data_IF_772088486940
#
_entry.id   IF_772088486940
#
_cell.length_a   1.000
_cell.length_b   1.000
_cell.length_c   1.000
_cell.angle_alpha   90.00
_cell.angle_beta   90.00
_cell.angle_gamma   90.00
#
_symmetry.space_group_name_H-M   'P 1'
#
loop_
_entity.id
_entity.type
_entity.pdbx_description
1 polymer ?
#
# COMPACT_ATOMS: atom_id res chain seq x y z
N UNK A 1 24.43 -14.47 1.91
CA UNK A 1 23.44 -12.85 1.79
C UNK A 1 23.05 -12.33 2.58
N UNK A 2 22.77 -13.39 4.41
CA UNK A 2 22.52 -12.58 5.45
C UNK A 2 23.67 -11.34 6.09
N UNK A 3 24.69 -12.06 5.94
CA UNK A 3 25.61 -10.99 6.75
C UNK A 3 26.25 -9.73 5.61
N UNK A 4 25.48 -10.04 4.34
CA UNK A 4 25.94 -8.15 3.47
C UNK A 4 24.51 -7.77 4.07
N UNK A 5 23.32 -8.15 4.28
CA UNK A 5 22.34 -7.52 4.39
C UNK A 5 22.35 -7.05 6.00
N UNK A 6 23.07 -7.76 7.05
CA UNK A 6 22.98 -7.16 8.22
C UNK A 6 24.24 -5.59 8.36
N UNK A 7 25.37 -5.85 7.24
CA UNK A 7 26.19 -4.59 7.20
C UNK A 7 25.42 -3.57 6.29
N UNK A 8 24.82 -3.92 5.48
CA UNK A 8 24.00 -2.86 4.84
C UNK A 8 23.04 -2.13 5.77
N UNK A 9 22.50 -2.55 6.91
CA UNK A 9 21.58 -2.39 7.76
C UNK A 9 22.67 -1.18 8.33
N UNK A 10 23.72 -1.92 8.89
CA UNK A 10 24.64 -1.34 10.32
C UNK A 10 24.58 0.10 9.76
N UNK A 11 25.12 0.19 8.03
CA UNK A 11 25.74 1.37 7.16
C UNK A 11 24.72 2.29 7.28
N UNK A 12 23.14 2.07 7.03
CA UNK A 12 21.99 2.64 7.11
C UNK A 12 21.75 3.38 8.10
N UNK A 13 21.93 2.68 9.18
CA UNK A 13 21.57 3.47 10.29
C UNK A 13 22.54 3.83 11.54
N UNK A 14 23.74 3.41 11.47
CA UNK A 14 25.09 4.15 10.88
C UNK A 14 24.80 5.79 12.14
N UNK A 15 24.68 6.24 11.15
CA UNK A 15 24.16 7.94 10.76
C UNK A 15 22.92 8.62 11.61
N UNK A 16 22.12 8.01 11.38
CA UNK A 16 20.98 8.04 12.28
C UNK A 16 21.13 8.36 14.06
N UNK A 17 21.71 7.11 14.26
CA UNK A 17 22.20 6.68 15.82
C UNK A 17 23.38 7.62 16.14
N UNK A 18 24.74 8.11 15.30
CA UNK A 18 25.71 8.84 15.71
C UNK A 18 24.43 10.47 15.89
N UNK A 19 23.75 10.78 15.23
CA UNK A 19 22.72 11.73 15.11
C UNK A 19 21.90 11.81 16.41
N UNK A 20 21.64 11.16 16.45
CA UNK A 20 21.00 10.76 18.06
C UNK A 20 22.06 10.26 19.56
N UNK A 21 22.95 10.35 19.56
CA UNK A 21 23.98 10.51 20.19
C UNK A 21 24.54 11.62 20.76
N UNK A 22 24.69 12.61 19.74
CA UNK A 22 24.95 14.40 19.62
C UNK A 22 23.73 14.84 20.30
N UNK A 23 22.55 14.63 19.94
CA UNK A 23 21.65 14.97 20.82
C UNK A 23 21.85 14.47 22.03
N UNK A 24 22.28 13.79 22.66
CA UNK A 24 22.25 13.22 24.01
C UNK A 24 20.71 12.50 24.00
N UNK A 25 20.10 12.41 23.19
CA UNK A 25 18.65 10.96 23.00
C UNK A 25 19.03 9.65 23.63
N UNK A 26 20.36 9.57 23.26
CA UNK A 26 20.78 7.81 23.29
C UNK A 26 22.28 8.18 24.14
N UNK A 27 22.05 6.89 25.38
CA UNK A 27 23.67 6.82 26.05
C UNK A 27 24.90 6.38 25.29
N UNK A 28 26.29 6.86 25.60
CA UNK A 28 27.88 6.35 25.16
C UNK A 28 27.54 4.81 24.93
N UNK A 29 27.29 4.28 26.28
CA UNK A 29 27.20 2.65 26.45
C UNK A 29 26.46 2.06 24.87
N UNK A 30 25.39 2.48 24.20
CA UNK A 30 24.76 2.39 23.16
C UNK A 30 25.83 2.15 21.91
N UNK A 31 25.82 3.16 22.46
CA UNK A 31 26.62 3.27 20.61
C UNK A 31 28.44 2.91 20.64
N UNK A 32 29.18 2.69 22.01
CA UNK A 32 30.09 1.53 22.20
C UNK A 32 29.28 -0.36 21.25
N UNK A 33 28.40 -0.41 22.18
CA UNK A 33 27.92 -1.84 21.61
C UNK A 33 27.10 -2.17 19.98
N UNK A 34 26.97 -0.56 19.31
CA UNK A 34 26.95 -0.49 18.09
C UNK A 34 28.23 -0.91 17.44
N UNK A 35 28.96 0.16 17.57
CA UNK A 35 30.48 -0.26 17.03
C UNK A 35 30.83 -1.69 17.42
N UNK A 36 30.61 -2.48 18.66
CA UNK A 36 31.19 -3.85 18.75
C UNK A 36 30.38 -4.51 17.40
N UNK A 37 29.08 -4.65 17.54
CA UNK A 37 28.51 -5.21 17.07
C UNK A 37 28.62 -5.31 15.10
N UNK A 38 29.14 -3.70 14.90
CA UNK A 38 29.75 -3.35 13.44
C UNK A 38 31.21 -4.22 13.00
N UNK A 39 31.97 -4.28 14.27
CA UNK A 39 33.38 -4.76 13.90
C UNK A 39 33.03 -6.43 14.01
N UNK A 40 32.20 -6.83 14.82
CA UNK A 40 32.13 -8.14 14.95
C UNK A 40 31.31 -8.48 13.53
N UNK A 41 30.49 -8.00 12.74
CA UNK A 41 29.91 -8.24 11.60
C UNK A 41 30.79 -8.16 10.54
N UNK A 42 32.19 -7.33 10.52
CA UNK A 42 32.71 -7.31 9.78
C UNK A 42 33.79 -8.46 9.96
N UNK A 43 34.18 -8.84 10.62
CA UNK A 43 35.11 -9.88 11.14
C UNK A 43 34.22 -11.19 10.38
N UNK A 44 33.02 -11.18 10.91
CA UNK A 44 32.48 -12.60 10.11
C UNK A 44 32.66 -12.35 8.51
N UNK A 45 32.37 -11.54 7.77
CA UNK A 45 32.36 -11.04 6.26
C UNK A 45 33.91 -11.57 6.36
N UNK A 46 34.73 -11.07 6.82
CA UNK A 46 36.37 -11.69 6.71
C UNK A 46 36.52 -13.27 6.91
N UNK A 47 35.46 -13.72 7.23
CA UNK A 47 35.81 -15.10 7.72
C UNK A 47 35.24 -15.28 6.94
N UNK A 48 34.33 -15.51 5.84
CA UNK A 48 33.49 -15.92 4.86
C UNK A 48 34.14 -15.59 3.61
N UNK A 49 35.04 -14.72 3.44
CA UNK A 49 35.65 -14.52 2.01
C UNK A 49 36.81 -15.29 2.74
N UNK A 50 37.32 -15.04 3.55
CA UNK A 50 38.70 -16.36 3.78
C UNK A 50 38.06 -17.83 3.29
N UNK A 51 36.81 -18.20 3.59
CA UNK A 51 36.50 -19.32 3.36
C UNK A 51 35.91 -19.66 1.84
N UNK A 52 34.97 -18.52 1.57
CA UNK A 52 34.84 -18.44 0.00
C UNK A 52 36.56 -18.93 -0.69
N UNK A 53 37.45 -17.92 -0.42
CA UNK A 53 38.60 -18.47 -1.33
C UNK A 53 38.92 -19.90 -1.20
N UNK A 54 39.10 -20.64 -0.07
CA UNK A 54 38.95 -22.32 0.12
C UNK A 54 38.58 -22.87 -0.87
N UNK A 55 37.54 -22.30 -1.21
CA UNK A 55 36.42 -23.20 -2.49
C UNK A 55 36.56 -22.99 -4.00
N UNK A 56 37.19 -21.47 -4.29
CA UNK A 56 37.70 -20.81 -5.52
C UNK A 56 38.33 -19.87 -5.50
N UNK A 57 39.46 -19.88 -5.80
CA UNK A 57 40.63 -18.94 -5.68
C UNK A 57 39.80 -17.58 -6.40
N UNK A 58 39.94 -16.40 -6.00
CA UNK A 58 39.70 -15.17 -5.23
C UNK A 58 37.99 -15.40 -5.61
N UNK A 59 37.03 -15.94 -5.07
CA UNK A 59 35.98 -15.96 -5.00
C UNK A 59 35.21 -14.90 -4.02
N UNK A 60 36.70 -15.26 -2.73
CA UNK A 60 35.93 -13.78 -1.51
C UNK A 60 36.12 -12.48 -2.28
N UNK A 61 36.48 -12.20 -3.25
CA UNK A 61 36.53 -10.65 -3.63
C UNK A 61 34.94 -10.72 -4.46
N UNK A 62 34.44 -11.70 -5.14
CA UNK A 62 33.42 -11.41 -5.57
C UNK A 62 31.91 -11.82 -5.06
N UNK A 63 32.28 -12.79 -4.40
CA UNK A 63 30.55 -13.30 -3.69
C UNK A 63 30.15 -12.08 -2.80
N UNK A 64 30.38 -10.81 -2.54
CA UNK A 64 29.91 -10.34 -1.74
C UNK A 64 28.94 -9.33 -2.91
N UNK A 65 29.92 -9.12 -4.03
CA UNK A 65 29.09 -8.43 -4.71
C UNK A 65 27.79 -9.09 -5.47
N UNK A 66 28.02 -10.49 -5.51
CA UNK A 66 26.75 -11.55 -6.34
C UNK A 66 26.03 -11.50 -5.30
N UNK A 67 26.16 -11.60 -3.80
CA UNK A 67 25.00 -11.40 -2.90
C UNK A 67 24.33 -10.40 -2.71
N UNK A 68 24.97 -9.14 -3.24
CA UNK A 68 24.32 -7.90 -3.22
C UNK A 68 22.98 -7.26 -4.46
N UNK A 69 23.60 -7.70 -5.33
CA UNK A 69 22.61 -7.94 -6.28
C UNK A 69 21.72 -9.31 -6.05
N UNK A 70 22.16 -10.48 -5.67
CA UNK A 70 20.67 -11.64 -5.28
C UNK A 70 19.84 -10.51 -3.83
N UNK A 71 20.10 -9.97 -3.16
CA UNK A 71 19.42 -9.07 -1.79
C UNK A 71 18.52 -7.78 -2.86
N UNK A 72 19.27 -7.59 -3.75
CA UNK A 72 18.46 -6.07 -4.59
C UNK A 72 17.33 -7.19 -5.31
N UNK A 73 17.49 -7.68 -6.00
CA UNK A 73 16.69 -8.94 -6.83
C UNK A 73 15.28 -9.00 -6.31
N UNK A 74 15.81 -9.71 -4.67
CA UNK A 74 14.80 -10.28 -4.37
C UNK A 74 13.74 -8.85 -3.71
N UNK A 75 14.35 -7.83 -3.36
CA UNK A 75 13.87 -6.52 -2.76
C UNK A 75 12.80 -6.51 -3.98
N UNK A 76 13.17 -6.01 -5.12
CA UNK A 76 12.73 -5.74 -6.16
C UNK A 76 11.42 -6.75 -6.46
N UNK A 77 11.66 -7.67 -6.58
CA UNK A 77 11.05 -9.38 -6.15
C UNK A 77 9.52 -9.02 -5.94
N UNK A 78 10.02 -8.86 -4.45
CA UNK A 78 8.61 -8.72 -3.28
C UNK A 78 7.89 -7.16 -3.25
N UNK A 79 8.71 -6.37 -4.00
CA UNK A 79 8.37 -4.68 -4.10
C UNK A 79 6.88 -5.16 -5.42
N UNK A 80 7.60 -5.62 -6.23
CA UNK A 80 6.63 -5.93 -7.70
C UNK A 80 5.32 -7.08 -7.17
N UNK A 81 5.44 -8.32 -6.62
CA UNK A 81 4.50 -8.75 -5.98
C UNK A 81 3.24 -7.84 -4.72
N UNK A 82 4.35 -7.00 -4.55
CA UNK A 82 2.87 -5.80 -3.35
C UNK A 82 1.98 -4.70 -4.44
N UNK A 83 3.22 -4.40 -5.26
CA UNK A 83 2.59 -3.27 -6.50
C UNK A 83 1.20 -3.99 -7.25
N UNK A 84 1.45 -5.50 -7.55
CA UNK A 84 0.35 -6.28 -8.36
C UNK A 84 -0.79 -6.73 -7.41
N UNK A 85 -0.91 -6.57 -5.63
CA UNK A 85 -1.70 -7.22 -4.69
C UNK A 85 -2.49 -5.52 -4.66
N UNK A 86 -1.45 -4.42 -4.95
CA UNK A 86 -2.33 -3.40 -4.98
C UNK A 86 -3.12 -2.97 -6.38
N UNK A 87 -2.69 -3.28 -7.28
CA UNK A 87 -3.14 -2.75 -8.25
C UNK A 87 -4.47 -3.87 -8.53
N UNK A 88 -4.94 -5.14 -7.98
CA UNK A 88 -5.79 -6.19 -7.79
C UNK A 88 -6.87 -5.36 -6.62
N UNK A 89 -6.20 -4.81 -5.83
CA UNK A 89 -7.22 -4.65 -4.72
C UNK A 89 -7.55 -3.12 -5.23
N UNK A 90 -7.15 -2.34 -5.90
CA UNK A 90 -7.80 -1.01 -6.67
C UNK A 90 -8.81 -1.38 -7.84
N UNK A 91 -8.30 -2.10 -8.21
CA UNK A 91 -9.54 -2.45 -9.77
C UNK A 91 -10.54 -3.50 -8.75
N UNK A 92 -10.58 -4.27 -7.74
CA UNK A 92 -11.73 -4.56 -7.48
C UNK A 92 -12.50 -3.27 -6.39
N UNK A 93 -12.12 -2.49 -5.53
CA UNK A 93 -12.58 -1.38 -5.12
C UNK A 93 -13.30 -0.96 -5.96
N UNK A 94 -12.54 -0.36 -7.62
CA UNK A 94 -13.54 0.53 -8.49
C UNK A 94 -14.27 -0.20 -9.27
N UNK A 95 -14.56 -1.62 -9.13
CA UNK A 95 -15.53 -2.91 -10.02
C UNK A 95 -17.02 -2.32 -8.85
N UNK A 96 -16.43 -2.63 -7.60
CA UNK A 96 -17.57 -2.25 -6.80
C UNK A 96 -18.07 -1.09 -6.44
N UNK A 97 -17.21 0.28 -6.22
CA UNK A 97 -17.61 1.46 -6.34
C UNK A 97 -18.46 1.63 -7.47
N UNK A 98 -18.19 1.02 -8.95
CA UNK A 98 -19.09 0.96 -10.39
C UNK A 98 -20.37 0.41 -10.23
N UNK A 99 -20.02 -0.79 -9.55
CA UNK A 99 -21.51 -1.58 -8.63
C UNK A 99 -22.38 -0.90 -7.93
N UNK A 100 -21.97 -0.26 -7.04
CA UNK A 100 -22.74 0.64 -6.00
C UNK A 100 -23.17 2.07 -6.88
N UNK A 101 -22.46 2.36 -7.31
CA UNK A 101 -23.18 4.19 -8.08
C UNK A 101 -24.17 3.68 -9.17
N UNK A 102 -23.98 2.40 -10.11
CA UNK A 102 -25.22 2.38 -10.90
C UNK A 102 -26.19 1.13 -10.34
N UNK A 103 -25.95 0.82 -9.16
CA UNK A 103 -27.33 0.46 -7.90
C UNK A 103 -28.05 1.88 -7.76
N UNK A 104 -27.54 2.74 -7.08
CA UNK A 104 -27.75 3.89 -6.60
C UNK A 104 -28.13 4.45 -8.07
N UNK A 105 -28.02 4.98 -9.12
CA UNK A 105 -28.35 5.31 -10.06
C UNK A 105 -29.75 4.98 -10.75
N UNK A 106 -30.22 3.50 -10.23
CA UNK A 106 -31.33 2.24 -11.17
C UNK A 106 -32.18 3.15 -9.78
N UNK A 107 -31.67 3.09 -8.65
CA UNK A 107 -32.72 3.66 -7.26
C UNK A 107 -33.37 4.84 -7.34
N UNK A 108 -32.66 5.55 -7.97
CA UNK A 108 -32.78 7.01 -7.71
C UNK A 108 -33.92 7.41 -9.03
N UNK A 109 -33.27 6.57 -10.47
CA UNK A 109 -34.22 6.64 -11.49
C UNK A 109 -35.56 6.19 -11.01
N UNK A 110 -35.65 4.73 -10.73
CA UNK A 110 -37.03 4.29 -9.92
C UNK A 110 -37.61 5.29 -9.07
N UNK A 111 -37.11 5.84 -8.27
CA UNK A 111 -37.74 7.17 -7.25
C UNK A 111 -38.30 8.01 -8.25
N UNK A 112 -37.50 8.76 -9.37
CA UNK A 112 -38.00 9.71 -10.65
C UNK A 112 -39.29 9.16 -11.16
N UNK A 113 -38.96 7.91 -11.67
CA UNK A 113 -40.60 7.91 -12.29
C UNK A 113 -42.00 7.16 -11.29
N UNK A 114 -41.30 7.22 -10.44
CA UNK A 114 -42.53 6.86 -9.32
C UNK A 114 -43.05 7.95 -8.90
N UNK A 115 -42.40 9.14 -7.98
CA UNK A 115 -42.86 10.61 -7.84
C UNK A 115 -43.46 11.21 -9.30
N UNK A 116 -43.09 11.08 -10.49
CA UNK A 116 -43.61 11.44 -11.67
C UNK A 116 -45.09 10.97 -11.80
N UNK A 117 -45.26 9.09 -11.61
CA UNK A 117 -46.60 8.72 -11.58
C UNK A 117 -47.66 9.15 -10.59
N UNK A 118 -46.85 9.72 -9.46
CA UNK A 118 -48.00 10.16 -8.64
C UNK A 118 -48.48 12.06 -8.86
N UNK A 119 -47.87 12.37 -9.39
CA UNK A 119 -47.66 13.47 -9.55
C UNK A 119 -48.72 13.81 -10.87
N UNK A 120 -48.76 12.77 -12.14
CA UNK A 120 -49.34 12.73 -13.01
C UNK A 120 -51.10 12.28 -12.48
N UNK A 121 -50.94 11.61 -11.38
CA UNK A 121 -52.46 10.81 -10.58
C UNK A 121 -53.05 11.67 -9.93
N UNK A 122 -52.21 12.91 -8.98
CA UNK A 122 -52.82 13.63 -8.19
C UNK A 122 -53.68 14.77 -9.52
N UNK A 123 -52.87 15.39 -10.88
CA UNK A 123 -53.29 16.29 -11.33
C UNK A 123 -54.60 16.05 -12.34
N UNK A 124 -54.32 14.42 -12.51
CA UNK A 124 -55.75 13.86 -12.92
C UNK A 124 -57.09 13.78 -11.57
N UNK A 125 -56.58 13.78 -10.77
CA UNK A 125 -57.47 13.64 -9.62
C UNK A 125 -58.31 15.34 -9.24
N UNK A 126 -57.36 16.15 -9.48
CA UNK A 126 -57.66 17.52 -9.68
C UNK A 126 -58.34 18.00 -10.61
N UNK A 127 -58.01 17.62 -11.74
CA UNK A 127 -58.87 17.85 -12.87
C UNK A 127 -60.28 17.23 -12.95
N UNK A 128 -60.43 15.72 -12.54
CA UNK A 128 -61.58 15.47 -12.28
C UNK A 128 -62.79 16.06 -11.19
N UNK A 129 -61.79 16.22 -10.39
CA UNK A 129 -62.86 17.12 -8.93
C UNK A 129 -63.23 18.37 -9.65
N UNK A 130 -62.38 19.20 -10.35
CA UNK A 130 -63.16 20.81 -11.20
C UNK A 130 -63.81 20.16 -12.02
N UNK A 131 -63.75 19.07 -13.10
CA UNK A 131 -64.85 19.09 -13.65
C UNK A 131 -66.18 18.32 -13.53
N UNK A 132 -65.76 18.17 -12.02
CA UNK A 132 -67.45 17.48 -11.14
C UNK A 132 -67.90 18.53 -10.61
N UNK A 133 -66.92 19.75 -9.77
CA UNK A 133 -67.42 20.74 -9.56
C UNK A 133 -67.93 22.30 -10.99
N UNK A 134 -67.10 22.02 -11.92
CA UNK A 134 -68.28 22.70 -12.95
C UNK A 134 -69.43 22.34 -13.77
N UNK A 135 -69.67 20.28 -13.40
CA UNK A 135 -70.67 20.18 -13.84
C UNK A 135 -72.27 20.35 -12.37
N UNK A 136 -71.43 20.23 -11.52
CA UNK A 136 -72.91 20.64 -10.59
C UNK A 136 -73.00 22.35 -10.23
N UNK A 137 -72.29 22.94 -11.05
CA UNK A 137 -72.69 24.63 -11.00
C UNK A 137 -73.54 24.57 -12.31
N UNK A 138 -73.75 24.10 -13.49
CA UNK A 138 -74.46 23.97 -14.79
C UNK A 138 -76.19 23.88 -14.39
N UNK A 139 -76.47 23.03 -13.54
CA UNK A 139 -77.76 22.43 -12.82
C UNK A 139 -78.43 23.01 -11.77
#
# INVERSE_FOLDING_TARGET
MEAVRRLVQIQQEKPALQQLMKMGSIGDELWREFNAAEQETTGELQEIAMEANTFKENWGQTIFSTAAQMLEHEKQKKLQQEMKLMLEKEAELKKRQEEEAKENEAREHERRIKESKKAEEELLKMEEQEKKAATSKKK
#
